data_IF_351769110565
#
_entry.id   IF_351769110565
#
_cell.length_a   1.000
_cell.length_b   1.000
_cell.length_c   1.000
_cell.angle_alpha   90.00
_cell.angle_beta   90.00
_cell.angle_gamma   90.00
#
_symmetry.space_group_name_H-M   'P 1'
#
loop_
_entity.id
_entity.type
_entity.pdbx_description
1 polymer ?
#
# COMPACT_ATOMS: atom_id res chain seq x y z
N UNK A 1 55.87 14.05 4.50
CA UNK A 1 56.99 13.25 4.86
C UNK A 1 57.21 13.34 6.25
N UNK A 2 56.80 12.29 7.41
CA UNK A 2 57.49 11.43 8.57
C UNK A 2 58.40 12.28 9.43
N UNK A 3 58.91 12.11 10.89
CA UNK A 3 57.85 11.46 11.50
C UNK A 3 57.41 12.30 13.25
N UNK A 4 56.93 12.00 14.08
CA UNK A 4 56.85 12.18 15.42
C UNK A 4 58.02 12.64 16.58
N UNK A 5 57.96 13.51 17.40
CA UNK A 5 58.55 12.93 18.97
C UNK A 5 57.60 12.44 20.31
N UNK A 6 58.15 12.18 21.40
CA UNK A 6 57.05 11.46 21.89
C UNK A 6 57.21 12.37 23.72
N UNK A 7 56.39 11.93 24.58
CA UNK A 7 56.01 11.67 25.82
C UNK A 7 57.19 11.87 26.47
N UNK A 8 57.53 12.36 27.96
CA UNK A 8 57.79 11.27 28.61
C UNK A 8 57.23 12.18 30.44
N UNK A 9 56.97 11.09 31.14
CA UNK A 9 57.07 11.11 32.80
C UNK A 9 56.68 11.71 33.55
N UNK A 10 55.41 11.62 34.30
CA UNK A 10 55.45 11.09 36.02
C UNK A 10 56.42 11.83 37.00
N UNK A 11 55.55 12.65 37.93
CA UNK A 11 55.61 12.50 39.45
C UNK A 11 57.10 13.77 39.89
N UNK A 12 56.82 13.72 41.37
CA UNK A 12 55.79 13.37 42.47
C UNK A 12 55.16 14.46 43.55
N UNK A 13 54.60 13.66 44.41
CA UNK A 13 54.21 13.81 45.19
C UNK A 13 54.19 15.46 46.42
N UNK A 14 52.58 15.42 46.71
CA UNK A 14 53.79 16.81 48.44
C UNK A 14 51.91 16.48 49.18
N UNK A 15 50.98 15.70 50.15
CA UNK A 15 51.39 15.83 51.16
C UNK A 15 49.73 16.28 51.89
N UNK A 16 49.04 14.98 52.75
CA UNK A 16 47.64 14.84 53.40
C UNK A 16 47.70 16.06 54.34
N UNK A 17 46.84 17.54 54.42
CA UNK A 17 46.28 17.59 55.77
C UNK A 17 44.77 17.17 56.43
N UNK A 18 44.90 16.15 57.44
CA UNK A 18 43.69 16.21 57.91
C UNK A 18 42.88 16.93 58.83
N UNK A 19 41.85 17.87 58.32
CA UNK A 19 40.62 18.37 58.99
C UNK A 19 39.01 17.76 59.32
N UNK A 20 38.65 17.16 60.00
CA UNK A 20 37.46 17.03 60.70
C UNK A 20 37.15 17.70 61.58
N UNK A 21 36.21 18.28 61.17
CA UNK A 21 34.26 17.93 61.24
C UNK A 21 33.76 19.12 61.09
N UNK A 22 32.26 18.37 60.65
CA UNK A 22 30.66 18.44 60.66
C UNK A 22 30.88 20.07 61.41
N UNK A 23 30.44 21.04 60.31
CA UNK A 23 29.23 21.79 60.53
C UNK A 23 28.40 22.08 58.84
N UNK A 24 27.19 22.46 59.04
CA UNK A 24 26.40 22.52 57.91
C UNK A 24 26.02 21.54 56.23
N UNK A 25 25.24 20.84 57.22
CA UNK A 25 24.17 20.29 55.89
C UNK A 25 22.65 20.82 56.48
N UNK A 26 22.04 21.35 55.80
CA UNK A 26 20.90 21.75 55.72
C UNK A 26 20.17 20.81 56.21
N UNK A 27 18.83 20.88 57.21
CA UNK A 27 18.16 19.90 57.45
C UNK A 27 16.96 19.36 56.44
N UNK A 28 16.90 18.02 56.48
CA UNK A 28 16.18 17.65 55.41
C UNK A 28 14.58 18.33 54.96
N UNK A 29 14.39 19.00 56.08
CA UNK A 29 12.72 19.97 55.60
C UNK A 29 13.20 20.71 55.08
N UNK A 30 14.49 21.62 54.91
CA UNK A 30 14.43 22.74 53.95
C UNK A 30 14.92 22.11 53.05
N UNK A 31 15.32 21.12 52.83
CA UNK A 31 15.84 20.67 51.09
C UNK A 31 14.68 20.25 50.56
N UNK A 32 13.37 19.50 51.48
CA UNK A 32 11.86 19.24 50.92
C UNK A 32 11.90 20.29 50.67
N UNK A 33 10.83 22.02 51.64
CA UNK A 33 10.51 22.63 51.44
C UNK A 33 11.24 23.46 50.35
N UNK A 34 11.93 23.43 49.85
CA UNK A 34 12.58 24.23 48.60
C UNK A 34 12.76 23.45 47.02
N UNK A 35 13.04 22.08 47.53
CA UNK A 35 11.56 20.70 46.37
C UNK A 35 10.39 21.02 45.71
N UNK A 36 9.41 20.86 47.01
CA UNK A 36 8.32 21.67 46.70
C UNK A 36 7.68 22.72 46.38
N UNK A 37 8.74 23.69 46.68
CA UNK A 37 8.29 25.05 46.16
C UNK A 37 8.85 25.32 44.54
N UNK A 38 9.70 24.61 44.25
CA UNK A 38 10.18 24.21 43.20
C UNK A 38 9.54 23.69 42.29
N UNK A 39 8.67 22.28 42.53
CA UNK A 39 7.90 21.40 42.12
C UNK A 39 6.89 22.61 41.61
N UNK A 40 5.71 23.40 42.77
CA UNK A 40 4.83 24.52 42.30
C UNK A 40 5.21 25.42 41.74
N UNK A 41 6.20 26.19 41.87
CA UNK A 41 6.80 26.74 40.80
C UNK A 41 6.70 26.28 39.20
N UNK A 42 7.18 25.21 39.25
CA UNK A 42 6.99 24.03 37.79
C UNK A 42 5.61 24.19 37.12
N UNK A 43 4.69 23.57 38.19
CA UNK A 43 3.68 23.04 38.00
C UNK A 43 2.41 24.41 37.36
N UNK A 44 2.73 25.23 38.27
CA UNK A 44 2.20 26.44 37.83
C UNK A 44 2.64 27.68 36.32
N UNK A 45 3.93 27.18 36.36
CA UNK A 45 4.24 27.55 34.94
C UNK A 45 4.08 27.15 33.62
N UNK A 46 3.77 25.43 33.85
CA UNK A 46 3.74 24.57 33.09
C UNK A 46 1.83 24.62 32.83
N UNK A 47 1.21 24.95 33.71
CA UNK A 47 -0.78 24.91 32.98
C UNK A 47 -0.41 26.72 32.78
N UNK A 48 0.60 27.18 33.02
CA UNK A 48 0.40 29.29 32.32
C UNK A 48 0.64 28.40 30.81
N UNK A 49 1.42 27.64 30.63
CA UNK A 49 2.67 27.26 29.13
C UNK A 49 1.74 26.40 28.50
N UNK A 50 1.17 25.39 29.41
CA UNK A 50 -0.46 24.81 28.02
C UNK A 50 -1.22 25.67 27.47
N UNK A 51 -1.17 25.69 26.45
CA UNK A 51 -2.68 26.08 25.69
C UNK A 51 -3.59 25.35 26.15
N UNK A 52 -5.20 26.14 25.79
CA UNK A 52 -6.27 24.79 26.24
C UNK A 52 -6.15 23.98 24.80
N UNK A 53 -6.49 22.54 24.93
CA UNK A 53 -6.60 21.77 23.76
C UNK A 53 -7.55 22.15 23.11
N UNK A 54 -7.26 23.35 21.69
CA UNK A 54 -8.06 24.09 21.00
C UNK A 54 -7.04 24.57 20.02
N UNK A 55 -7.10 23.81 18.59
CA UNK A 55 -6.46 24.72 17.37
C UNK A 55 -5.15 25.10 17.08
N UNK A 56 -3.97 24.11 17.17
CA UNK A 56 -3.00 24.18 16.57
C UNK A 56 -2.79 24.50 15.16
N UNK A 57 -2.80 25.83 14.63
CA UNK A 57 -2.58 26.25 13.13
C UNK A 57 -1.05 26.01 13.13
N UNK A 58 -1.40 25.14 11.63
CA UNK A 58 0.20 25.20 10.67
C UNK A 58 0.74 26.76 10.19
N UNK A 59 1.63 26.62 9.95
CA UNK A 59 2.25 27.82 9.45
C UNK A 59 1.60 28.39 7.99
N UNK A 60 0.55 27.45 7.39
CA UNK A 60 0.22 28.10 6.16
C UNK A 60 -1.43 28.24 6.26
N UNK A 61 -1.78 28.49 7.68
CA UNK A 61 -3.13 29.12 8.34
C UNK A 61 -4.32 27.49 8.07
N UNK A 62 -4.11 27.04 8.42
CA UNK A 62 -5.30 25.78 7.80
C UNK A 62 -4.96 25.10 9.80
N UNK A 63 -5.93 25.29 9.99
CA UNK A 63 -6.73 24.46 11.06
C UNK A 63 -6.57 22.56 11.21
N UNK A 64 -5.50 22.44 12.20
CA UNK A 64 -5.71 20.76 11.61
C UNK A 64 -6.41 20.36 12.86
N UNK A 65 -7.78 19.82 12.12
CA UNK A 65 -8.84 19.28 12.98
C UNK A 65 -8.21 17.89 13.40
N UNK A 66 -8.13 17.42 14.54
CA UNK A 66 -7.18 16.24 15.29
C UNK A 66 -8.51 15.24 14.99
N UNK A 67 -8.66 14.87 13.86
CA UNK A 67 -9.81 13.54 13.72
C UNK A 67 -9.33 13.29 11.74
N UNK A 68 -9.46 12.05 11.54
CA UNK A 68 -9.58 11.77 10.24
C UNK A 68 -11.07 11.75 9.76
N UNK A 69 -11.31 11.53 7.99
CA UNK A 69 -12.66 12.23 7.81
C UNK A 69 -13.59 11.11 8.35
N UNK A 70 -14.57 11.40 8.97
CA UNK A 70 -15.81 10.09 9.44
C UNK A 70 -16.97 9.38 8.22
N UNK A 71 -17.39 8.49 9.11
CA UNK A 71 -18.05 7.69 7.93
C UNK A 71 -19.43 8.84 7.28
N UNK A 72 -19.83 9.78 8.16
CA UNK A 72 -20.82 10.46 7.70
C UNK A 72 -19.93 11.58 6.72
N UNK A 73 -19.38 11.81 6.07
CA UNK A 73 -18.79 12.25 5.29
C UNK A 73 -18.70 11.97 4.05
N UNK A 74 -18.73 10.86 3.63
CA UNK A 74 -18.82 10.38 2.75
C UNK A 74 -19.92 9.82 2.31
N UNK A 75 -20.52 10.21 0.52
CA UNK A 75 -21.87 9.95 -0.08
C UNK A 75 -21.69 8.39 -0.36
N UNK A 76 -20.78 7.72 -0.67
CA UNK A 76 -20.57 6.62 -1.44
C UNK A 76 -20.88 6.79 -2.89
N UNK A 77 -20.62 5.57 -3.60
CA UNK A 77 -20.36 5.89 -5.09
C UNK A 77 -21.63 5.83 -5.84
N UNK A 78 -22.92 5.11 -5.19
CA UNK A 78 -23.92 5.56 -5.47
C UNK A 78 -24.57 6.96 -6.12
N UNK A 79 -24.38 7.78 -5.41
CA UNK A 79 -24.73 9.23 -5.10
C UNK A 79 -23.80 9.89 -6.30
N UNK A 80 -22.81 8.84 -6.92
CA UNK A 80 -22.12 9.83 -8.13
C UNK A 80 -23.19 9.34 -9.39
N UNK A 81 -23.78 8.67 -8.88
CA UNK A 81 -24.51 8.19 -10.61
C UNK A 81 -25.64 9.10 -11.49
N UNK A 82 -26.09 9.92 -10.61
CA UNK A 82 -26.89 10.90 -10.92
C UNK A 82 -26.33 12.11 -12.10
N UNK A 83 -25.10 12.47 -11.35
CA UNK A 83 -24.50 13.66 -11.90
C UNK A 83 -22.94 13.03 -12.95
N UNK A 84 -22.43 11.52 -12.32
CA UNK A 84 -21.57 11.25 -13.08
C UNK A 84 -22.20 9.80 -13.86
N UNK A 85 -22.77 9.88 -14.77
CA UNK A 85 -23.29 8.03 -15.11
C UNK A 85 -22.12 7.65 -15.52
N UNK A 86 -21.07 8.66 -16.53
CA UNK A 86 -20.21 7.48 -17.66
C UNK A 86 -19.06 6.96 -16.65
N UNK A 87 -18.34 7.96 -15.86
CA UNK A 87 -17.16 7.31 -15.01
C UNK A 87 -18.04 6.09 -14.00
N UNK A 88 -19.26 6.13 -13.34
CA UNK A 88 -19.74 5.25 -12.54
C UNK A 88 -19.76 4.23 -13.41
N UNK A 89 -20.56 3.98 -14.34
CA UNK A 89 -20.90 2.83 -15.36
C UNK A 89 -19.26 2.21 -15.50
N UNK A 90 -17.86 2.87 -16.38
CA UNK A 90 -16.72 2.39 -16.46
C UNK A 90 -16.28 1.65 -14.85
N UNK A 91 -16.03 2.49 -13.47
CA UNK A 91 -15.86 2.19 -12.59
C UNK A 91 -16.43 0.44 -11.65
N UNK A 92 -17.60 0.32 -12.10
CA UNK A 92 -18.60 -0.70 -11.12
C UNK A 92 -17.75 -2.20 -11.80
N UNK A 93 -16.90 -1.88 -12.79
CA UNK A 93 -16.04 -3.47 -13.24
C UNK A 93 -15.16 -3.13 -13.25
N UNK A 94 -14.41 -2.26 -12.54
CA UNK A 94 -13.08 -2.30 -12.25
C UNK A 94 -12.53 -2.90 -11.17
N UNK A 95 -10.98 -2.96 -11.34
CA UNK A 95 -10.71 -3.73 -10.00
C UNK A 95 -10.68 -3.10 -8.93
N UNK A 96 -10.48 -1.49 -8.91
CA UNK A 96 -10.71 -0.73 -7.71
C UNK A 96 -12.16 -1.41 -7.37
N UNK A 97 -12.88 -1.07 -7.84
CA UNK A 97 -14.34 -1.12 -7.32
C UNK A 97 -14.63 -2.55 -6.99
N UNK A 98 -13.59 -3.49 -6.90
CA UNK A 98 -13.75 -5.15 -6.26
C UNK A 98 -12.47 -5.75 -5.43
N UNK A 99 -11.94 -4.43 -5.34
CA UNK A 99 -10.33 -4.91 -4.91
C UNK A 99 -10.92 -6.08 -2.81
N UNK A 100 -11.87 -5.33 -2.31
CA UNK A 100 -12.00 -6.24 -1.26
C UNK A 100 -14.08 -6.33 -1.29
N UNK A 101 -14.82 -7.75 -0.63
CA UNK A 101 -15.84 -7.55 -0.24
C UNK A 101 -16.39 -8.56 0.65
N UNK A 102 -17.37 -8.49 1.27
CA UNK A 102 -17.57 -9.86 2.20
C UNK A 102 -17.69 -11.20 1.36
N UNK A 103 -17.59 -11.87 2.06
CA UNK A 103 -16.66 -12.97 0.99
C UNK A 103 -17.56 -13.75 0.29
N UNK A 104 -19.05 -13.82 1.49
CA UNK A 104 -19.91 -14.81 0.58
C UNK A 104 -21.15 -13.88 -0.02
N UNK A 105 -20.74 -12.29 -0.43
CA UNK A 105 -21.22 -11.88 -1.39
C UNK A 105 -20.92 -11.82 -2.78
N UNK A 106 -20.12 -12.64 -2.91
CA UNK A 106 -18.94 -13.08 -4.32
C UNK A 106 -19.62 -13.77 -5.18
N UNK A 107 -19.78 -13.77 -6.35
CA UNK A 107 -20.21 -15.24 -7.24
C UNK A 107 -19.35 -16.19 -6.76
N UNK A 108 -18.22 -16.33 -6.32
CA UNK A 108 -16.70 -16.92 -5.79
C UNK A 108 -17.85 -17.91 -4.84
N UNK A 109 -18.53 -17.21 -3.87
CA UNK A 109 -18.50 -17.80 -2.58
C UNK A 109 -19.59 -18.98 -3.23
N UNK A 110 -20.50 -18.58 -3.86
CA UNK A 110 -21.84 -19.46 -4.74
C UNK A 110 -21.08 -20.69 -5.89
N UNK A 111 -19.79 -20.32 -6.37
CA UNK A 111 -19.04 -21.23 -7.04
C UNK A 111 -18.44 -22.64 -6.27
N UNK A 112 -17.70 -21.82 -4.83
CA UNK A 112 -17.88 -22.47 -3.71
C UNK A 112 -17.81 -23.82 -2.83
N UNK A 113 -19.46 -23.24 -2.60
CA UNK A 113 -20.35 -23.97 -1.71
C UNK A 113 -20.71 -25.36 -1.75
N UNK A 114 -20.16 -26.19 -1.25
CA UNK A 114 -20.38 -27.44 -1.49
C UNK A 114 -18.76 -28.81 -1.57
N UNK A 115 -17.79 -27.64 -2.09
CA UNK A 115 -16.99 -28.21 -3.15
C UNK A 115 -15.97 -28.13 -1.74
N UNK A 116 -15.31 -29.71 -1.96
CA UNK A 116 -13.94 -30.15 -0.61
C UNK A 116 -12.79 -29.91 -1.99
N UNK A 117 -11.45 -29.26 -1.28
CA UNK A 117 -10.42 -28.85 -1.95
C UNK A 117 -9.13 -29.70 -0.83
N UNK A 118 -8.40 -30.62 -1.32
CA UNK A 118 -7.30 -30.90 -0.80
C UNK A 118 -6.57 -30.13 -0.51
N UNK A 119 -6.00 -29.65 0.65
CA UNK A 119 -4.41 -28.82 1.01
C UNK A 119 -3.41 -29.03 0.17
N UNK A 120 -2.67 -28.52 -0.76
CA UNK A 120 -1.08 -28.61 -1.82
C UNK A 120 -0.58 -29.34 -1.05
N UNK A 121 0.04 -28.71 0.09
CA UNK A 121 0.96 -28.92 0.78
C UNK A 121 0.67 -30.21 2.09
N UNK A 122 -0.26 -30.29 2.45
CA UNK A 122 -0.84 -30.94 3.51
C UNK A 122 -1.89 -32.50 3.01
N UNK A 123 -1.45 -33.13 2.30
CA UNK A 123 -1.97 -34.50 1.70
C UNK A 123 -3.40 -35.40 2.65
N UNK A 124 -3.09 -34.41 4.13
CA UNK A 124 -4.51 -35.44 5.00
C UNK A 124 -5.04 -34.41 5.75
N UNK A 125 -5.32 -33.06 4.85
CA UNK A 125 -5.57 -31.95 5.70
C UNK A 125 -6.64 -31.51 4.04
N UNK A 126 -7.75 -31.37 4.31
CA UNK A 126 -9.54 -30.91 3.27
C UNK A 126 -9.95 -29.75 3.57
N UNK A 127 -10.30 -28.95 2.94
CA UNK A 127 -10.82 -27.69 3.25
C UNK A 127 -12.55 -27.24 2.23
N UNK A 128 -13.83 -28.13 3.24
CA UNK A 128 -15.21 -27.39 2.68
C UNK A 128 -15.22 -26.40 2.30
N UNK A 129 -15.81 -25.74 1.66
CA UNK A 129 -16.70 -24.47 1.79
C UNK A 129 -17.85 -24.31 1.65
N UNK A 130 -18.43 -23.89 2.54
CA UNK A 130 -19.91 -23.71 2.70
C UNK A 130 -20.37 -22.49 2.85
N UNK A 131 -21.67 -21.97 1.89
CA UNK A 131 -22.33 -21.20 2.19
C UNK A 131 -23.88 -20.96 2.82
N UNK A 132 -23.85 -20.43 3.61
CA UNK A 132 -25.03 -20.34 4.63
C UNK A 132 -25.29 -19.10 5.16
N UNK A 133 -26.79 -18.74 5.12
CA UNK A 133 -27.22 -17.65 5.45
C UNK A 133 -26.15 -16.11 4.43
N UNK A 134 -25.75 -16.28 3.34
CA UNK A 134 -24.90 -15.40 3.09
C UNK A 134 -23.88 -14.99 3.66
N UNK A 135 -23.20 -15.63 4.49
CA UNK A 135 -21.67 -15.83 5.01
C UNK A 135 -21.12 -17.45 4.19
N UNK A 136 -19.92 -17.19 4.13
CA UNK A 136 -19.10 -18.22 3.65
C UNK A 136 -18.54 -18.64 4.74
N UNK A 137 -18.22 -20.19 5.06
CA UNK A 137 -17.39 -20.80 5.92
C UNK A 137 -16.33 -21.93 5.36
N UNK A 138 -14.95 -22.27 5.61
CA UNK A 138 -13.85 -22.77 5.12
C UNK A 138 -14.12 -24.03 6.44
N UNK A 139 -14.40 -25.43 6.24
CA UNK A 139 -14.64 -26.62 7.51
C UNK A 139 -12.94 -27.17 6.77
N UNK A 140 -12.47 -27.15 7.65
CA UNK A 140 -10.57 -27.63 7.74
C UNK A 140 -11.10 -29.60 8.31
N UNK A 141 -10.78 -30.34 7.59
CA UNK A 141 -10.26 -31.60 8.10
C UNK A 141 -9.27 -32.35 8.46
N UNK A 142 -8.46 -32.63 9.50
CA UNK A 142 -7.82 -33.58 9.70
C UNK A 142 -7.98 -34.21 10.61
N UNK A 143 -7.29 -35.40 10.03
CA UNK A 143 -7.49 -36.59 11.62
C UNK A 143 -8.54 -37.05 11.95
N UNK A 144 -9.87 -37.00 11.81
CA UNK A 144 -11.06 -37.21 12.19
C UNK A 144 -12.08 -35.86 12.88
N UNK A 145 -10.95 -35.10 13.01
CA UNK A 145 -11.23 -33.51 13.28
C UNK A 145 -11.51 -32.65 12.26
N UNK A 146 -12.76 -31.72 12.80
CA UNK A 146 -13.22 -31.04 11.89
C UNK A 146 -13.20 -29.39 12.97
N UNK A 147 -12.63 -28.45 11.66
CA UNK A 147 -13.01 -26.51 12.44
C UNK A 147 -13.27 -26.09 11.69
N UNK A 148 -14.44 -25.34 11.79
CA UNK A 148 -14.79 -24.12 11.09
C UNK A 148 -14.68 -22.82 10.97
N UNK A 149 -14.21 -22.19 10.27
CA UNK A 149 -13.64 -21.17 9.93
C UNK A 149 -14.45 -19.83 9.44
N UNK A 150 -14.94 -18.98 9.31
CA UNK A 150 -15.79 -17.73 8.75
C UNK A 150 -15.00 -16.99 8.01
N UNK A 151 -15.40 -16.99 6.53
CA UNK A 151 -14.39 -16.24 5.50
C UNK A 151 -14.64 -15.20 5.71
N UNK A 152 -14.57 -13.81 6.56
CA UNK A 152 -15.55 -12.61 6.14
C UNK A 152 -15.23 -11.78 5.10
N UNK A 153 -14.08 -11.83 4.44
CA UNK A 153 -13.67 -11.09 3.74
C UNK A 153 -12.79 -11.77 2.59
N UNK A 154 -13.38 -11.30 1.48
CA UNK A 154 -12.55 -11.85 -0.20
C UNK A 154 -11.83 -10.75 -0.60
N UNK A 155 -9.98 -10.46 -0.46
CA UNK A 155 -9.49 -9.91 -1.09
C UNK A 155 -9.12 -10.22 -2.33
N UNK A 156 -9.19 -9.14 -2.95
CA UNK A 156 -8.61 -9.31 -4.55
C UNK A 156 -9.73 -9.16 -5.74
N UNK A 157 -9.44 -8.47 -6.57
CA UNK A 157 -11.02 -8.38 -7.69
C UNK A 157 -10.92 -9.43 -8.46
N UNK A 158 -10.34 -10.58 -8.20
CA UNK A 158 -10.48 -12.02 -9.40
C UNK A 158 -9.73 -11.62 -10.60
N UNK A 159 -9.28 -10.20 -10.60
CA UNK A 159 -7.94 -10.83 -12.06
C UNK A 159 -6.81 -11.77 -11.82
N UNK A 160 -6.07 -11.45 -10.92
CA UNK A 160 -4.97 -12.42 -10.22
C UNK A 160 -5.24 -12.96 -9.69
N UNK A 161 -5.72 -13.10 -8.42
CA UNK A 161 -6.19 -14.00 -7.71
C UNK A 161 -7.42 -13.74 -6.37
N UNK A 162 -7.89 -14.47 -5.60
CA UNK A 162 -9.11 -13.69 -4.62
C UNK A 162 -8.52 -15.05 -2.82
N UNK A 163 -8.01 -13.87 -2.01
CA UNK A 163 -7.86 -14.41 -0.93
C UNK A 163 -8.45 -14.33 -0.16
N UNK A 164 -9.64 -15.49 0.64
CA UNK A 164 -10.21 -15.14 2.06
C UNK A 164 -9.30 -14.52 3.16
N UNK A 165 -10.17 -13.96 3.56
CA UNK A 165 -9.48 -13.21 5.49
C UNK A 165 -10.47 -13.36 6.39
N UNK A 166 -10.56 -13.72 7.36
CA UNK A 166 -11.29 -13.32 8.56
C UNK A 166 -10.68 -12.78 9.78
N UNK A 167 -11.37 -12.16 10.21
CA UNK A 167 -11.82 -11.08 11.51
C UNK A 167 -11.64 -11.99 12.54
N UNK A 168 -10.40 -12.08 13.40
CA UNK A 168 -10.13 -12.98 14.97
C UNK A 168 -10.70 -12.12 15.78
N UNK A 169 -9.91 -10.86 15.73
CA UNK A 169 -10.05 -9.55 16.53
C UNK A 169 -10.97 -8.72 16.07
N UNK A 170 -12.54 -7.95 16.35
CA UNK A 170 -12.68 -6.55 15.77
C UNK A 170 -12.46 -5.18 16.81
N UNK A 171 -11.88 -5.57 17.96
CA UNK A 171 -11.33 -4.38 18.32
C UNK A 171 -10.75 -3.28 17.76
N UNK A 172 -11.14 -2.15 17.02
CA UNK A 172 -10.75 -1.42 16.19
C UNK A 172 -9.12 -0.53 16.36
N UNK A 173 -8.87 -0.67 17.57
CA UNK A 173 -7.76 -0.29 18.20
C UNK A 173 -6.26 -1.28 18.01
N UNK A 174 -6.99 -2.61 17.81
CA UNK A 174 -6.06 -3.82 17.66
C UNK A 174 -6.85 -4.75 17.12
N UNK A 175 -7.36 -4.61 16.27
CA UNK A 175 -7.50 -6.06 14.94
C UNK A 175 -6.62 -6.20 14.69
N UNK A 176 -7.20 -8.44 14.64
CA UNK A 176 -6.53 -8.99 14.09
C UNK A 176 -7.34 -9.98 13.19
N UNK A 177 -6.12 -10.58 12.12
CA UNK A 177 -7.36 -11.26 11.15
C UNK A 177 -6.18 -12.72 10.92
N UNK A 178 -6.70 -13.21 10.33
CA UNK A 178 -6.32 -15.00 9.50
C UNK A 178 -6.54 -14.32 7.91
N UNK A 179 -5.12 -14.61 7.02
CA UNK A 179 -5.44 -14.72 6.57
C UNK A 179 -5.08 -15.84 5.58
N UNK A 180 -6.33 -16.85 5.03
CA UNK A 180 -7.12 -18.18 5.07
C UNK A 180 -5.79 -18.66 4.15
N UNK A 181 -5.26 -19.86 4.55
CA UNK A 181 -4.48 -20.57 3.30
C UNK A 181 -4.52 -21.23 2.24
N UNK A 182 -5.71 -21.03 1.64
CA UNK A 182 -5.47 -21.12 -0.02
C UNK A 182 -6.27 -20.00 -0.91
N UNK A 183 -5.76 -19.40 -1.47
CA UNK A 183 -5.99 -18.49 -2.68
C UNK A 183 -6.50 -19.47 -3.98
N UNK A 184 -7.54 -18.19 -4.62
CA UNK A 184 -8.24 -18.69 -5.38
C UNK A 184 -7.43 -18.14 -6.83
N UNK A 185 -6.69 -18.55 -7.81
CA UNK A 185 -6.09 -18.52 -8.87
C UNK A 185 -7.10 -17.64 -9.62
N UNK A 186 -6.44 -16.84 -11.06
CA UNK A 186 -7.54 -16.08 -12.07
C UNK A 186 -8.10 -17.75 -13.20
N UNK A 187 -6.77 -18.78 -13.00
CA UNK A 187 -7.14 -20.07 -13.67
C UNK A 187 -8.00 -21.01 -13.08
N UNK A 188 -8.92 -20.61 -12.44
CA UNK A 188 -9.29 -21.57 -10.87
C UNK A 188 -9.07 -22.05 -10.32
N UNK A 189 -7.42 -22.22 -10.31
CA UNK A 189 -7.14 -23.45 -9.23
C UNK A 189 -7.26 -22.84 -8.01
N UNK A 190 -6.80 -23.61 -7.63
CA UNK A 190 -6.53 -22.83 -5.67
C UNK A 190 -5.39 -23.71 -5.49
N UNK A 191 -4.22 -22.54 -4.72
CA UNK A 191 -2.74 -22.99 -4.20
C UNK A 191 -2.68 -22.34 -2.56
N UNK A 192 -1.31 -22.75 -1.81
CA UNK A 192 -0.97 -21.93 -0.98
C UNK A 192 -1.46 -20.55 -0.99
N UNK A 193 -1.70 -19.75 -0.19
CA UNK A 193 -1.44 -18.32 -0.41
C UNK A 193 0.11 -17.84 -0.22
N UNK A 194 0.14 -16.77 -1.61
CA UNK A 194 1.15 -16.40 -1.37
C UNK A 194 1.73 -15.95 -0.41
N UNK A 195 2.84 -16.00 -0.20
CA UNK A 195 4.17 -16.03 1.19
C UNK A 195 3.80 -17.14 2.34
N UNK A 196 2.96 -17.94 2.43
CA UNK A 196 2.64 -19.17 2.95
C UNK A 196 3.30 -20.37 2.89
N UNK A 197 3.96 -20.52 1.76
CA UNK A 197 4.36 -22.02 1.43
C UNK A 197 5.47 -22.37 2.24
N UNK A 198 5.91 -23.20 2.34
CA UNK A 198 6.91 -23.83 3.01
C UNK A 198 8.13 -23.73 2.27
N UNK A 199 9.43 -23.46 3.16
CA UNK A 199 9.91 -23.08 2.30
C UNK A 199 10.34 -21.36 1.71
N UNK A 200 9.79 -20.44 1.82
CA UNK A 200 9.27 -19.64 1.81
C UNK A 200 10.21 -18.68 2.59
N UNK A 201 10.32 -18.68 3.44
CA UNK A 201 10.98 -18.32 4.58
C UNK A 201 10.76 -16.93 5.22
N UNK A 202 9.22 -16.67 5.03
CA UNK A 202 8.62 -15.33 5.67
C UNK A 202 8.37 -15.94 7.01
N UNK A 203 7.80 -17.43 7.27
CA UNK A 203 7.17 -17.60 8.46
C UNK A 203 6.02 -17.72 8.47
N UNK A 204 5.26 -16.81 7.51
CA UNK A 204 3.76 -17.25 7.31
C UNK A 204 2.67 -18.43 7.25
N UNK A 205 3.40 -19.61 7.07
CA UNK A 205 2.68 -21.01 6.91
C UNK A 205 2.18 -21.78 8.26
N UNK A 206 0.86 -21.01 8.68
CA UNK A 206 0.08 -21.42 9.79
C UNK A 206 -0.31 -22.62 9.31
N UNK A 207 -1.36 -23.25 10.20
CA UNK A 207 -1.96 -24.32 10.19
C UNK A 207 -3.20 -23.87 9.07
N UNK A 208 -4.10 -22.92 9.49
CA UNK A 208 -5.26 -21.92 9.26
C UNK A 208 -4.70 -21.34 8.39
N UNK A 209 -3.26 -20.94 7.92
CA UNK A 209 -3.06 -19.18 6.96
C UNK A 209 -1.86 -18.62 7.83
N UNK A 210 -2.22 -17.01 7.64
CA UNK A 210 -1.06 -16.52 8.21
C UNK A 210 -2.13 -15.71 9.25
N UNK A 211 -1.37 -15.68 10.32
CA UNK A 211 -2.11 -14.91 11.27
C UNK A 211 -1.57 -13.17 11.43
N UNK A 212 -2.08 -11.98 11.28
CA UNK A 212 -2.20 -10.84 11.05
C UNK A 212 -2.18 -10.05 11.99
N UNK A 213 -1.52 -9.34 12.36
CA UNK A 213 -1.25 -8.25 13.30
C UNK A 213 -2.05 -6.81 12.98
N UNK A 214 -2.42 -5.93 14.03
CA UNK A 214 -2.85 -4.90 13.15
C UNK A 214 -2.24 -4.21 12.52
N UNK A 215 -0.70 -4.03 12.09
CA UNK A 215 0.05 -3.33 11.28
C UNK A 215 -0.45 -4.20 10.37
N UNK A 216 -0.19 -5.50 10.37
CA UNK A 216 -0.46 -6.39 8.96
C UNK A 216 -1.88 -5.53 8.17
N UNK A 217 -2.89 -5.65 8.63
CA UNK A 217 -4.27 -5.35 8.81
C UNK A 217 -4.58 -3.92 7.98
N UNK A 218 -3.61 -3.19 8.88
CA UNK A 218 -3.81 -1.84 8.48
C UNK A 218 -3.09 -1.32 6.68
N UNK A 219 -1.97 -2.25 6.61
CA UNK A 219 -1.25 -2.45 5.44
C UNK A 219 -2.16 -3.31 4.61
N UNK A 220 -3.17 -4.23 4.71
CA UNK A 220 -4.05 -4.79 3.71
C UNK A 220 -5.14 -3.85 3.38
N UNK A 221 -5.90 -3.54 4.45
CA UNK A 221 -6.83 -2.78 4.62
C UNK A 221 -7.16 -1.32 4.10
N UNK A 222 -5.48 -0.93 4.16
CA UNK A 222 -5.83 0.89 3.59
C UNK A 222 -5.27 0.84 2.39
N UNK A 223 -5.27 0.30 1.09
CA UNK A 223 -5.05 -0.27 0.31
C UNK A 223 -6.49 -0.78 -0.50
N UNK A 224 -7.29 -1.55 0.29
CA UNK A 224 -8.14 -2.11 -0.36
C UNK A 224 -9.25 -1.72 -0.13
N UNK A 225 -9.62 -0.44 1.07
CA UNK A 225 -10.79 -0.01 1.37
C UNK A 225 -10.99 1.63 1.28
N UNK A 226 -11.50 2.04 0.86
CA UNK A 226 -12.11 3.71 0.82
C UNK A 226 -11.86 4.43 2.11
N UNK A 227 -12.55 3.60 2.98
CA UNK A 227 -12.45 4.88 4.71
C UNK A 227 -12.18 3.29 5.60
N UNK A 228 -11.00 3.06 6.14
CA UNK A 228 -11.06 2.03 6.95
C UNK A 228 -11.00 2.49 8.57
N UNK A 229 -11.66 3.20 9.04
CA UNK A 229 -12.25 3.81 9.85
C UNK A 229 -13.03 4.87 10.53
N UNK A 230 -14.39 5.65 10.89
CA UNK A 230 -14.62 6.97 11.15
C UNK A 230 -14.01 7.61 12.06
N UNK A 231 -12.77 6.74 12.74
CA UNK A 231 -12.50 7.48 14.41
C UNK A 231 -10.96 7.69 14.16
N UNK A 232 -10.19 7.52 12.58
CA UNK A 232 -9.20 7.92 12.99
C UNK A 232 -7.90 7.01 11.50
N UNK A 233 -7.06 7.32 11.26
CA UNK A 233 -6.10 6.77 10.16
C UNK A 233 -5.43 5.48 10.63
N UNK A 234 -5.38 5.10 11.69
CA UNK A 234 -4.32 3.85 12.30
C UNK A 234 -5.76 2.80 13.18
N UNK A 235 -6.70 3.31 13.01
CA UNK A 235 -8.00 2.24 13.37
C UNK A 235 -8.35 1.34 12.17
N UNK A 236 -8.87 0.37 12.49
CA UNK A 236 -9.34 -0.59 11.32
C UNK A 236 -10.97 -0.89 11.90
N UNK A 237 -11.89 -0.03 11.40
CA UNK A 237 -13.44 -0.48 12.15
C UNK A 237 -14.04 -1.46 11.29
N UNK A 238 -14.43 -2.44 11.25
CA UNK A 238 -15.12 -3.37 10.32
C UNK A 238 -16.34 -3.10 10.15
N UNK A 239 -17.12 -2.21 11.06
CA UNK A 239 -18.61 -2.18 11.30
C UNK A 239 -18.72 -0.68 10.14
N UNK A 240 -17.86 0.13 10.31
CA UNK A 240 -17.79 1.56 9.28
C UNK A 240 -16.93 1.76 8.45
N UNK A 241 -16.48 0.78 8.13
CA UNK A 241 -15.17 0.68 6.88
C UNK A 241 -16.03 0.73 5.51
N UNK A 242 -15.89 1.47 4.51
CA UNK A 242 -16.43 1.48 3.63
C UNK A 242 -14.99 0.78 2.53
N UNK A 243 -15.94 -0.98 2.05
CA UNK A 243 -14.82 -1.90 1.11
C UNK A 243 -15.01 -1.51 -0.09
N UNK A 244 -13.64 -1.55 -0.69
CA UNK A 244 -13.47 -1.20 -1.91
C UNK A 244 -12.45 0.02 -2.40
N UNK A 245 -11.97 0.37 -3.35
CA UNK A 245 -11.25 1.73 -3.73
C UNK A 245 -12.08 2.27 -4.66
N UNK A 246 -13.08 3.39 -4.22
CA UNK A 246 -14.33 4.23 -4.54
C UNK A 246 -13.98 5.55 -4.96
N UNK A 247 -14.65 6.39 -5.45
CA UNK A 247 -15.06 7.64 -6.10
C UNK A 247 -13.88 8.38 -4.72
N UNK A 248 -14.15 8.07 -3.69
CA UNK A 248 -14.19 8.94 -2.36
C UNK A 248 -13.03 8.94 -1.80
N UNK A 249 -12.22 7.70 -2.51
CA UNK A 249 -10.94 7.20 -2.24
C UNK A 249 -9.85 8.27 -2.82
N UNK A 250 -9.62 8.59 -4.07
CA UNK A 250 -9.28 9.47 -5.07
C UNK A 250 -10.01 10.77 -4.85
N UNK A 251 -10.90 11.07 -5.09
CA UNK A 251 -11.93 12.57 -4.98
C UNK A 251 -11.79 12.90 -3.61
N UNK A 252 -11.47 12.43 -2.45
CA UNK A 252 -11.84 12.32 -0.98
C UNK A 252 -13.10 12.67 -0.92
N UNK A 253 -13.62 13.12 0.82
CA UNK A 253 -15.44 12.69 1.10
C UNK A 253 -16.12 13.62 0.23
N UNK A 254 -17.60 13.62 -0.12
CA UNK A 254 -18.06 13.97 -1.07
C UNK A 254 -19.44 13.96 -1.07
N UNK A 255 -19.76 14.37 0.46
CA UNK A 255 -21.38 14.32 0.93
C UNK A 255 -21.61 15.89 1.00
N UNK A 256 -20.26 16.81 0.81
CA UNK A 256 -20.94 18.22 1.23
C UNK A 256 -21.15 18.54 -1.00
N UNK A 257 -20.23 17.96 -1.16
CA UNK A 257 -20.11 18.41 -2.65
C UNK A 257 -21.71 17.84 -3.46
N UNK A 258 -22.20 16.70 -3.14
CA UNK A 258 -23.40 15.86 -3.34
C UNK A 258 -24.39 16.70 -2.85
N UNK A 259 -24.30 17.22 -1.74
CA UNK A 259 -25.95 17.58 -1.18
C UNK A 259 -26.03 19.21 -2.02
N UNK A 260 -24.45 19.89 -2.01
CA UNK A 260 -24.84 21.49 -2.77
C UNK A 260 -25.27 20.99 -4.09
N UNK A 261 -24.70 20.51 -5.04
CA UNK A 261 -25.26 20.05 -6.36
C UNK A 261 -26.55 19.87 -6.78
N UNK A 262 -26.61 18.56 -5.88
CA UNK A 262 -28.23 18.26 -5.56
C UNK A 262 -29.59 19.72 -5.11
N UNK A 263 -28.70 20.64 -4.67
CA UNK A 263 -29.33 22.15 -4.63
C UNK A 263 -29.34 23.05 -5.21
N UNK A 264 -28.76 22.86 -6.61
CA UNK A 264 -27.99 23.54 -7.66
C UNK A 264 -27.43 24.66 -7.31
N UNK A 265 -26.39 24.41 -6.27
CA UNK A 265 -25.23 25.25 -5.59
C UNK A 265 -23.90 24.91 -6.00
N UNK A 266 -23.33 26.10 -6.19
CA UNK A 266 -21.72 25.37 -6.42
C UNK A 266 -21.23 24.49 -4.61
N UNK A 267 -20.33 23.44 -4.90
CA UNK A 267 -20.37 22.46 -3.55
C UNK A 267 -18.86 22.65 -3.63
N UNK A 268 -18.35 22.42 -2.80
CA UNK A 268 -16.71 22.65 -2.08
C UNK A 268 -15.90 21.56 -3.60
N UNK A 269 -14.84 21.87 -4.26
CA UNK A 269 -13.99 21.15 -4.76
C UNK A 269 -13.63 20.29 -4.30
N UNK A 270 -13.75 18.77 -4.75
CA UNK A 270 -12.83 17.57 -4.74
C UNK A 270 -11.21 17.81 -4.63
N UNK A 271 -10.71 16.80 -3.87
CA UNK A 271 -9.39 16.35 -3.66
C UNK A 271 -9.02 16.28 -5.01
N UNK A 272 -9.35 15.37 -5.74
CA UNK A 272 -8.51 15.20 -6.95
C UNK A 272 -9.05 15.54 -8.68
N UNK A 273 -8.24 16.46 -9.09
CA UNK A 273 -8.73 17.15 -10.49
C UNK A 273 -7.22 17.20 -11.56
N UNK A 274 -7.92 16.58 -12.57
CA UNK A 274 -6.43 16.79 -13.88
C UNK A 274 -5.54 17.91 -14.11
N UNK A 275 -6.66 19.36 -13.80
CA UNK A 275 -6.39 20.74 -13.97
C UNK A 275 -5.30 21.17 -12.72
N UNK A 276 -5.54 20.71 -11.50
CA UNK A 276 -5.14 21.28 -9.80
C UNK A 276 -3.58 20.27 -9.94
N UNK A 277 -3.41 19.27 -10.48
CA UNK A 277 -2.70 18.36 -9.62
C UNK A 277 -1.51 18.25 -10.84
N UNK A 278 -0.49 18.29 -10.18
CA UNK A 278 1.56 17.97 -10.67
C UNK A 278 1.47 16.95 -10.89
N UNK A 279 2.23 15.80 -11.79
CA UNK A 279 2.60 14.60 -12.38
C UNK A 279 2.56 14.18 -11.08
N UNK A 280 3.67 14.81 -9.87
CA UNK A 280 4.53 14.28 -9.00
C UNK A 280 3.00 13.75 -7.80
N UNK A 281 2.16 14.64 -7.73
CA UNK A 281 0.70 14.25 -6.59
C UNK A 281 0.30 13.32 -7.24
N UNK A 282 -0.05 13.48 -8.43
CA UNK A 282 -0.71 12.13 -8.99
C UNK A 282 -0.43 11.04 -8.90
N UNK A 283 1.48 10.92 -8.91
CA UNK A 283 2.07 9.50 -8.42
C UNK A 283 1.87 9.19 -7.44
N UNK A 284 2.17 10.12 -6.41
CA UNK A 284 1.89 9.95 -4.78
C UNK A 284 0.87 9.17 -4.84
N UNK A 285 -0.51 9.87 -4.98
CA UNK A 285 -1.65 9.47 -4.68
C UNK A 285 -2.05 7.98 -5.06
N UNK A 286 -1.73 7.63 -6.55
CA UNK A 286 -1.31 6.24 -6.73
C UNK A 286 -0.44 5.18 -6.18
N UNK A 287 0.68 6.14 -5.68
CA UNK A 287 1.64 5.44 -5.17
C UNK A 287 1.10 4.74 -3.43
N UNK A 288 0.26 5.26 -3.19
CA UNK A 288 -0.44 4.86 -1.87
C UNK A 288 -0.67 3.55 -1.97
N UNK A 289 -1.23 3.01 -2.69
CA UNK A 289 -1.28 1.44 -3.15
C UNK A 289 -0.41 0.47 -3.63
N UNK A 290 0.01 1.68 -4.94
CA UNK A 290 0.54 0.98 -6.30
C UNK A 290 2.27 1.71 -5.93
N UNK A 291 2.57 1.85 -4.87
CA UNK A 291 3.71 2.54 -3.79
C UNK A 291 4.40 3.53 -4.93
N UNK A 292 5.17 4.23 -4.32
CA UNK A 292 5.62 5.67 -4.64
C UNK A 292 7.39 5.11 -4.61
N UNK A 293 8.15 5.38 -5.29
CA UNK A 293 9.68 5.20 -4.70
C UNK A 293 10.13 5.81 -3.89
N UNK A 294 9.35 7.09 -3.19
CA UNK A 294 10.22 7.74 -1.46
C UNK A 294 9.55 6.31 -0.13
N UNK A 295 8.82 5.93 -0.81
CA UNK A 295 8.20 4.50 0.13
C UNK A 295 8.56 3.42 -0.13
N UNK A 296 9.71 3.14 -1.20
CA UNK A 296 10.45 1.72 -1.15
C UNK A 296 11.69 1.93 -0.29
N UNK A 297 11.38 0.16 0.61
CA UNK A 297 12.22 0.11 1.13
C UNK A 297 13.88 0.13 0.33
N UNK A 298 14.81 0.51 1.34
CA UNK A 298 15.95 0.80 1.00
C UNK A 298 16.59 -0.19 0.42
N UNK A 299 17.41 0.27 -1.12
CA UNK A 299 17.62 -1.21 -1.91
C UNK A 299 17.06 -2.13 -2.65
N UNK A 300 15.51 -2.24 -2.26
CA UNK A 300 14.86 -2.84 -3.60
C UNK A 300 14.37 -2.35 -4.71
N UNK A 301 15.01 -0.98 -5.16
CA UNK A 301 14.80 -0.32 -6.59
C UNK A 301 15.86 -1.03 -7.36
N UNK A 302 16.13 -1.87 -8.29
CA UNK A 302 16.81 -2.63 -8.96
C UNK A 302 16.80 -2.99 -9.70
N UNK A 303 17.28 -3.27 -11.12
CA UNK A 303 16.70 -3.91 -12.55
C UNK A 303 16.20 -5.28 -11.95
N UNK A 304 17.33 -5.82 -11.61
CA UNK A 304 16.84 -7.87 -11.18
C UNK A 304 15.97 -7.82 -10.20
N UNK A 305 15.15 -6.83 -9.60
CA UNK A 305 14.47 -7.29 -8.51
C UNK A 305 12.41 -7.17 -9.53
N UNK A 306 12.62 -8.35 -9.81
CA UNK A 306 11.10 -8.74 -10.64
C UNK A 306 10.02 -8.34 -9.89
N UNK A 307 10.32 -8.10 -8.87
CA UNK A 307 9.14 -8.19 -7.60
C UNK A 307 8.54 -6.35 -7.73
N UNK A 308 9.33 -5.56 -8.46
CA UNK A 308 8.76 -4.19 -8.39
C UNK A 308 7.86 -4.39 -9.27
N UNK A 309 7.70 -5.26 -10.21
CA UNK A 309 6.19 -5.13 -11.24
C UNK A 309 5.06 -4.60 -10.56
N UNK A 310 4.90 -5.35 -9.48
CA UNK A 310 3.38 -4.80 -9.03
C UNK A 310 3.49 -3.32 -8.39
N UNK A 311 4.78 -2.94 -8.27
CA UNK A 311 4.65 -1.27 -8.20
C UNK A 311 4.97 -0.74 -8.80
N UNK A 312 3.74 -0.18 -9.84
CA UNK A 312 3.99 0.39 -11.14
C UNK A 312 4.51 2.14 -11.03
N UNK A 313 4.04 3.15 -10.12
CA UNK A 313 4.87 4.34 -9.97
C UNK A 313 6.26 4.23 -9.87
N UNK A 314 6.42 2.45 -8.78
CA UNK A 314 8.39 2.72 -8.96
C UNK A 314 8.88 2.44 -10.19
N UNK A 315 8.07 1.34 -11.21
CA UNK A 315 9.01 1.01 -12.25
C UNK A 315 9.04 2.67 -13.21
N UNK A 316 7.64 3.30 -13.76
CA UNK A 316 7.36 4.55 -14.31
C UNK A 316 8.38 5.38 -14.32
N UNK A 317 8.64 5.56 -12.60
CA UNK A 317 9.63 6.91 -12.48
C UNK A 317 11.21 6.41 -12.59
N UNK A 318 11.46 5.17 -12.60
CA UNK A 318 12.75 4.76 -13.17
C UNK A 318 12.76 4.72 -14.63
N UNK A 319 12.21 4.71 -15.43
CA UNK A 319 11.83 4.58 -16.69
C UNK A 319 12.65 5.73 -17.89
N UNK A 320 13.41 5.18 -18.64
CA UNK A 320 14.35 6.79 -19.50
C UNK A 320 12.89 7.62 -19.86
N UNK A 321 11.91 7.12 -20.55
CA UNK A 321 10.48 7.84 -20.75
C UNK A 321 10.41 8.80 -19.88
N UNK A 322 10.55 8.29 -18.38
CA UNK A 322 10.35 9.52 -17.38
C UNK A 322 11.55 10.46 -16.88
N UNK A 323 12.56 9.90 -17.11
CA UNK A 323 13.61 10.23 -16.28
C UNK A 323 14.70 11.23 -17.26
N UNK A 324 14.75 11.02 -18.16
CA UNK A 324 14.93 11.58 -19.84
C UNK A 324 13.73 12.37 -20.32
N UNK A 325 12.65 12.34 -20.67
CA UNK A 325 11.61 13.35 -20.60
C UNK A 325 11.46 14.24 -20.05
N UNK A 326 10.65 15.30 -20.22
CA UNK A 326 10.42 16.44 -19.18
C UNK A 326 9.51 16.23 -17.68
N UNK A 327 9.39 14.38 -17.26
CA UNK A 327 9.40 14.38 -16.17
C UNK A 327 7.33 14.17 -16.39
N UNK A 328 6.38 14.53 -17.45
CA UNK A 328 5.23 14.55 -17.39
C UNK A 328 4.56 13.63 -17.50
N UNK A 329 4.77 12.20 -17.66
CA UNK A 329 4.27 11.17 -17.67
C UNK A 329 3.61 10.64 -16.27
N UNK A 330 2.22 10.72 -16.13
CA UNK A 330 1.55 9.92 -15.08
C UNK A 330 0.75 9.01 -15.74
N UNK A 331 -0.01 7.94 -14.33
CA UNK A 331 -0.55 6.76 -14.88
C UNK A 331 -1.38 6.94 -15.81
N UNK A 332 -2.04 8.85 -15.26
CA UNK A 332 -3.31 8.86 -16.39
C UNK A 332 -2.54 9.05 -17.72
N UNK A 333 -1.39 9.19 -18.19
CA UNK A 333 -1.22 9.22 -19.71
C UNK A 333 -1.54 8.10 -20.26
N UNK A 334 -1.60 6.88 -19.60
CA UNK A 334 -2.16 5.44 -20.39
C UNK A 334 -3.24 5.37 -19.95
N UNK A 335 -3.56 5.37 -18.69
CA UNK A 335 -4.64 4.91 -18.28
C UNK A 335 -6.52 5.40 -17.75
N UNK A 336 -6.82 5.59 -18.19
CA UNK A 336 -8.61 5.70 -17.23
C UNK A 336 -8.14 5.33 -16.49
N UNK A 337 -8.56 6.13 -15.31
CA UNK A 337 -8.51 5.84 -13.72
C UNK A 337 -9.62 4.96 -12.98
N UNK A 338 -10.52 5.09 -13.96
CA UNK A 338 -12.21 4.54 -13.65
C UNK A 338 -12.38 3.02 -14.46
N UNK A 339 -11.98 3.33 -15.24
CA UNK A 339 -11.48 1.41 -16.31
C UNK A 339 -10.80 0.53 -15.78
N UNK A 340 -11.17 -0.42 -15.98
CA UNK A 340 -10.17 -1.63 -15.61
C UNK A 340 -9.54 -1.24 -16.83
N UNK A 341 -7.90 -1.43 -16.01
CA UNK A 341 -6.85 -1.55 -17.42
C UNK A 341 -7.20 -1.87 -18.77
N UNK A 342 -6.58 -2.09 -19.88
CA UNK A 342 -7.50 -2.47 -20.91
C UNK A 342 -6.31 -3.64 -21.40
N UNK A 343 -6.76 -4.68 -21.82
CA UNK A 343 -5.80 -5.56 -22.08
C UNK A 343 -5.35 -5.79 -24.00
N UNK A 344 -5.67 -4.86 -24.59
CA UNK A 344 -5.23 -4.56 -25.96
C UNK A 344 -4.09 -4.23 -25.94
N UNK A 345 -2.88 -4.91 -26.73
CA UNK A 345 -1.24 -4.51 -27.13
C UNK A 345 -1.44 -3.11 -27.84
N UNK A 346 -2.09 -2.99 -29.31
CA UNK A 346 -2.26 -2.00 -29.73
C UNK A 346 -2.98 -0.42 -29.24
N UNK A 347 -3.75 -0.69 -28.36
CA UNK A 347 -4.18 0.40 -27.55
C UNK A 347 -2.70 1.44 -26.95
N UNK A 348 -1.98 0.26 -26.40
CA UNK A 348 -1.04 0.90 -25.74
C UNK A 348 0.50 1.49 -26.27
N UNK A 349 0.29 0.20 -27.35
CA UNK A 349 0.85 1.14 -28.73
C UNK A 349 1.04 2.46 -29.20
N UNK A 350 -0.13 2.47 -29.67
CA UNK A 350 -0.80 3.58 -30.30
C UNK A 350 -0.35 4.68 -29.35
N UNK A 351 -0.29 4.73 -27.94
CA UNK A 351 0.04 5.40 -27.28
C UNK A 351 1.43 5.98 -26.78
N UNK A 352 2.58 4.76 -27.27
CA UNK A 352 4.05 5.02 -27.37
C UNK A 352 4.61 5.34 -28.73
N UNK A 353 3.53 5.47 -29.85
CA UNK A 353 3.49 6.27 -30.97
C UNK A 353 3.35 7.54 -31.07
N UNK A 354 2.55 8.10 -30.12
CA UNK A 354 2.39 9.57 -30.11
C UNK A 354 3.52 10.25 -29.58
N UNK A 355 4.21 9.29 -29.25
CA UNK A 355 5.61 10.19 -28.92
C UNK A 355 7.15 9.41 -29.62
N UNK A 356 6.97 8.24 -30.34
CA UNK A 356 8.23 7.63 -30.96
C UNK A 356 7.74 7.68 -32.84
N UNK A 357 6.52 7.74 -33.00
CA UNK A 357 5.87 7.47 -34.07
C UNK A 357 7.09 9.02 -35.50
N UNK A 358 7.53 9.90 -35.00
CA UNK A 358 8.28 10.52 -35.94
C UNK A 358 9.66 10.25 -36.02
N UNK A 359 10.10 9.67 -36.88
CA UNK A 359 11.78 9.99 -37.66
C UNK A 359 12.69 9.83 -36.11
N UNK A 360 12.78 8.14 -35.43
CA UNK A 360 13.90 8.30 -34.86
C UNK A 360 15.50 8.07 -35.35
N UNK A 361 16.36 9.19 -35.13
CA UNK A 361 17.66 9.36 -35.92
C UNK A 361 18.10 9.15 -34.13
N UNK A 362 19.11 7.88 -34.49
CA UNK A 362 19.49 7.04 -35.25
C UNK A 362 18.97 5.98 -34.52
N UNK A 363 17.90 4.90 -35.61
CA UNK A 363 17.88 3.47 -35.04
C UNK A 363 18.86 2.38 -34.94
N UNK A 364 18.09 1.93 -33.81
CA UNK A 364 18.58 0.80 -33.26
C UNK A 364 17.54 -0.45 -33.04
N UNK A 365 17.69 -1.27 -34.25
CA UNK A 365 17.14 -2.56 -35.46
C UNK A 365 15.42 -2.16 -35.46
N UNK A 366 15.69 -2.99 -36.95
CA UNK A 366 14.46 -2.69 -37.47
C UNK A 366 13.63 -3.97 -36.47
N UNK A 367 12.69 -3.14 -35.58
CA UNK A 367 11.81 -4.15 -34.79
C UNK A 367 10.15 -3.74 -35.89
N UNK A 368 9.55 -4.86 -35.65
CA UNK A 368 8.05 -4.40 -36.07
C UNK A 368 7.31 -3.52 -35.27
N UNK A 369 6.70 -2.63 -35.73
CA UNK A 369 5.64 -1.65 -35.66
C UNK A 369 4.99 -2.19 -34.62
N UNK A 370 4.70 -3.42 -34.34
CA UNK A 370 3.91 -3.79 -33.34
C UNK A 370 4.88 -4.66 -31.99
N UNK A 371 4.44 -5.16 -30.90
CA UNK A 371 5.65 -5.94 -29.99
C UNK A 371 6.37 -4.75 -28.99
N UNK A 372 6.08 -3.75 -29.28
CA UNK A 372 6.70 -2.52 -28.01
C UNK A 372 6.51 -3.28 -26.62
N UNK A 373 5.72 -3.85 -26.36
CA UNK A 373 5.36 -4.38 -24.94
C UNK A 373 6.18 -5.50 -24.56
N UNK A 374 6.17 -6.47 -25.59
CA UNK A 374 7.15 -7.95 -25.51
C UNK A 374 8.26 -7.75 -25.18
N UNK A 375 8.94 -5.93 -25.48
CA UNK A 375 10.33 -6.03 -24.88
C UNK A 375 9.82 -5.00 -23.74
N UNK A 376 9.45 -3.93 -24.18
CA UNK A 376 9.91 -2.73 -23.24
C UNK A 376 8.74 -2.91 -22.13
N UNK A 377 7.66 -4.18 -21.93
CA UNK A 377 7.05 -3.76 -20.86
C UNK A 377 6.03 -5.30 -20.64
N UNK A 378 7.47 -6.09 -20.48
CA UNK A 378 6.90 -7.75 -20.58
C UNK A 378 6.31 -7.72 -19.24
N UNK A 379 4.91 -8.89 -19.01
CA UNK A 379 4.60 -9.23 -18.50
C UNK A 379 6.11 -10.34 -17.42
N UNK A 380 6.03 -10.32 -16.06
CA UNK A 380 7.05 -10.50 -15.32
C UNK A 380 6.19 -11.52 -14.49
N UNK A 381 6.62 -12.58 -13.96
CA UNK A 381 5.88 -13.52 -12.51
C UNK A 381 6.33 -12.88 -11.47
N UNK A 382 5.27 -12.69 -10.23
CA UNK A 382 5.98 -12.13 -9.17
C UNK A 382 5.59 -13.09 -8.13
N UNK A 383 5.55 -14.24 -8.45
CA UNK A 383 5.11 -15.47 -7.70
C UNK A 383 4.05 -16.48 -7.69
N UNK A 384 4.03 -17.64 -8.20
CA UNK A 384 3.15 -18.58 -8.28
C UNK A 384 2.35 -17.97 -9.28
N UNK A 385 2.70 -17.72 -10.70
CA UNK A 385 2.17 -17.78 -12.01
C UNK A 385 1.06 -16.09 -12.04
N UNK A 386 1.55 -15.37 -10.86
CA UNK A 386 0.79 -14.26 -11.05
C UNK A 386 1.71 -13.26 -11.50
N UNK A 387 1.33 -12.93 -12.58
CA UNK A 387 1.82 -12.28 -13.70
C UNK A 387 1.56 -10.64 -13.67
N UNK A 388 2.44 -9.52 -13.75
CA UNK A 388 2.56 -8.22 -13.62
C UNK A 388 3.20 -7.47 -15.40
N UNK A 389 2.59 -6.60 -15.74
CA UNK A 389 3.15 -5.77 -16.70
C UNK A 389 4.35 -5.14 -15.87
N UNK A 390 5.64 -5.18 -16.21
CA UNK A 390 7.06 -4.49 -15.53
C UNK A 390 6.34 -3.01 -16.54
N UNK A 391 6.47 -2.14 -15.15
CA UNK A 391 6.47 -0.47 -15.75
C UNK A 391 7.33 0.24 -15.90
N UNK A 392 8.80 -0.62 -15.38
CA UNK A 392 10.31 -0.03 -15.52
C UNK A 392 10.45 -0.65 -16.84
N UNK A 393 9.90 0.66 -18.06
CA UNK A 393 9.78 0.48 -19.39
C UNK A 393 11.16 0.94 -19.90
N UNK A 394 11.57 -0.46 -20.48
CA UNK A 394 13.05 -0.57 -21.11
C UNK A 394 13.05 -1.92 -21.60
N UNK A 395 14.15 -2.18 -22.32
CA UNK A 395 14.48 -3.29 -22.82
C UNK A 395 15.24 -3.98 -22.08
N UNK A 396 15.18 -5.10 -20.99
CA UNK A 396 15.31 -5.94 -20.06
C UNK A 396 16.93 -6.70 -20.49
N UNK A 397 17.95 -6.83 -20.09
CA UNK A 397 19.08 -7.55 -19.78
C UNK A 397 18.68 -8.29 -19.38
N UNK A 398 17.91 -9.57 -19.39
CA UNK A 398 17.83 -10.53 -18.61
C UNK A 398 18.13 -11.71 -19.08
N UNK A 399 19.03 -12.79 -19.31
CA UNK A 399 19.14 -13.95 -19.51
C UNK A 399 20.33 -14.15 -20.94
N UNK A 400 20.89 -13.10 -21.10
CA UNK A 400 21.70 -13.52 -22.59
C UNK A 400 20.65 -13.54 -23.27
N UNK A 401 19.40 -13.04 -23.69
CA UNK A 401 18.73 -13.24 -24.79
C UNK A 401 19.25 -12.74 -25.94
N UNK A 402 19.85 -13.98 -27.26
CA UNK A 402 19.88 -13.61 -28.65
C UNK A 402 18.10 -13.32 -28.93
N UNK A 403 18.19 -12.59 -29.74
CA UNK A 403 16.60 -12.00 -30.18
C UNK A 403 16.34 -10.63 -30.09
N UNK A 404 15.20 -10.37 -30.70
CA UNK A 404 14.64 -8.71 -31.74
C UNK A 404 14.58 -8.09 -30.13
N UNK A 405 14.67 -8.52 -28.88
CA UNK A 405 14.54 -7.24 -28.27
C UNK A 405 16.23 -7.35 -27.35
N UNK A 406 17.00 -6.86 -28.57
CA UNK A 406 18.35 -7.08 -27.70
C UNK A 406 18.75 -5.34 -27.67
N UNK A 407 19.32 -4.85 -26.91
CA UNK A 407 19.88 -3.25 -26.93
C UNK A 407 20.88 -3.33 -27.84
N UNK A 408 20.99 -2.21 -28.77
CA UNK A 408 21.84 -2.21 -29.94
C UNK A 408 23.58 -2.12 -28.77
N UNK A 409 24.65 -2.47 -29.35
CA UNK A 409 25.68 -1.93 -28.64
C UNK A 409 26.20 -0.98 -28.57
N UNK A 410 26.86 -0.26 -27.68
CA UNK A 410 27.62 0.91 -27.26
C UNK A 410 27.98 1.67 -28.49
N UNK A 411 28.34 0.61 -29.20
CA UNK A 411 29.62 0.80 -30.47
C UNK A 411 28.69 1.16 -31.88
N UNK A 412 27.26 0.15 -31.65
CA UNK A 412 26.17 0.65 -32.27
C UNK A 412 25.30 2.20 -32.60
N UNK A 413 25.68 2.79 -31.22
CA UNK A 413 25.14 3.39 -30.84
C UNK A 413 25.58 5.19 -31.30
N UNK A 414 26.83 5.47 -31.95
CA UNK A 414 28.04 6.11 -31.64
C UNK A 414 28.26 6.44 -33.42
N UNK A 415 27.46 5.68 -34.57
CA UNK A 415 27.77 6.03 -35.64
C UNK A 415 26.27 6.62 -36.27
#
# INVERSE_FOLDING_TARGET
>A
MVPRPPFPDRVPTGLLVMSDPRSNRPSAFVILAASALLGLAGLGLWMTMTPPPGEEADDTGQVVLSGGPTRAEFAGADACIDCHPGAHASFTGSGHARTIRPAGQRRLARELDGRTLADPERSEVTWTYLLQDGLLFADRAEGGRRERIPLDFALGSGHHATTFVTVTNADPAHPTALEHRLTHFADGTFSVTPGQRAGDGLGRGGRLGHEMDSEEMHKCFGCHSTLTSATGSHVLDVASMIPNVSCERCHGPARAHVEARRRAEEGPALRFGLERWTVEEQLELCGTCHRHPSNAPPGIIRPDNVQLARFQPVGLMQSPCFTEGDGTLSCLTCHDPHARARSSPIFYEAICASCHGSNPTPPPTPGPPAGCLDCHMPKVDSGQGVRFTDHWIRIRDLDGRTGPCTRPSPEAAAE
#
